data_IF_107382582241
#
_entry.id   IF_107382582241
#
_cell.length_a   1.000
_cell.length_b   1.000
_cell.length_c   1.000
_cell.angle_alpha   90.00
_cell.angle_beta   90.00
_cell.angle_gamma   90.00
#
_symmetry.space_group_name_H-M   'P 1'
#
loop_
_entity.id
_entity.type
_entity.pdbx_description
1 polymer ?
#
# COMPACT_ATOMS: atom_id res chain seq x y z
N UNK A 1 -30.19 41.65 -7.04
CA UNK A 1 -30.13 40.26 -7.90
C UNK A 1 -28.55 40.66 -9.35
N UNK A 2 -27.73 39.62 -8.97
CA UNK A 2 -26.90 39.57 -9.85
C UNK A 2 -27.37 38.43 -10.97
N UNK A 3 -27.69 39.16 -12.64
CA UNK A 3 -28.10 38.67 -13.95
C UNK A 3 -26.78 37.60 -14.20
N UNK A 4 -26.96 36.00 -14.54
CA UNK A 4 -26.28 35.06 -14.99
C UNK A 4 -25.57 35.82 -16.29
N UNK A 5 -25.57 36.47 -17.01
CA UNK A 5 -24.66 37.84 -18.06
C UNK A 5 -23.47 38.48 -16.96
N UNK A 6 -23.81 39.06 -15.80
CA UNK A 6 -23.05 39.81 -14.95
C UNK A 6 -22.58 38.37 -14.51
N UNK A 7 -22.66 37.43 -14.17
CA UNK A 7 -21.44 36.34 -13.61
C UNK A 7 -20.44 35.73 -14.65
N UNK A 8 -21.30 35.96 -15.91
CA UNK A 8 -20.15 35.25 -16.51
C UNK A 8 -19.22 36.10 -16.79
N UNK A 9 -19.30 37.42 -17.13
CA UNK A 9 -18.41 38.58 -17.36
C UNK A 9 -17.06 38.89 -15.96
N UNK A 10 -17.54 38.62 -15.11
CA UNK A 10 -16.75 38.55 -13.72
C UNK A 10 -15.87 37.26 -13.96
N UNK A 11 -16.52 35.97 -14.28
CA UNK A 11 -15.38 34.95 -14.22
C UNK A 11 -13.95 34.90 -15.52
N UNK A 12 -14.42 35.80 -16.63
CA UNK A 12 -13.57 36.23 -17.80
C UNK A 12 -12.56 36.90 -17.91
N UNK A 13 -12.05 37.89 -16.29
CA UNK A 13 -11.77 38.85 -16.61
C UNK A 13 -10.39 38.58 -15.24
N UNK A 14 -10.06 37.76 -14.79
CA UNK A 14 -8.43 36.95 -13.80
C UNK A 14 -8.26 36.11 -14.56
N UNK A 15 -7.39 36.22 -15.49
CA UNK A 15 -6.10 35.33 -15.58
C UNK A 15 -5.71 34.93 -14.50
N UNK A 16 -5.97 34.11 -13.40
CA UNK A 16 -5.46 33.66 -12.30
C UNK A 16 -3.75 32.71 -12.92
N UNK A 17 -3.43 33.43 -13.05
CA UNK A 17 -1.69 33.02 -13.64
C UNK A 17 -1.30 32.19 -12.45
N UNK A 18 -1.50 30.50 -11.91
CA UNK A 18 -0.86 29.93 -10.95
C UNK A 18 0.14 29.79 -12.22
N UNK A 19 1.29 30.58 -11.99
CA UNK A 19 2.79 30.15 -12.00
C UNK A 19 2.79 29.48 -10.55
N UNK A 20 2.98 28.27 -10.31
CA UNK A 20 3.32 27.01 -9.55
C UNK A 20 2.65 25.87 -9.95
N UNK A 21 3.67 25.30 -10.13
CA UNK A 21 3.54 23.92 -11.02
C UNK A 21 3.40 22.98 -9.53
N UNK A 22 2.43 22.20 -9.11
CA UNK A 22 2.25 21.52 -8.54
C UNK A 22 3.05 20.02 -7.85
N UNK A 23 4.55 20.24 -8.97
CA UNK A 23 5.24 19.17 -8.93
C UNK A 23 6.72 19.05 -7.46
N UNK A 24 6.25 19.86 -6.62
CA UNK A 24 7.30 20.14 -5.61
C UNK A 24 6.78 19.76 -4.01
N UNK A 25 5.38 19.08 -3.73
CA UNK A 25 4.87 18.29 -3.22
C UNK A 25 5.43 17.28 -2.45
N UNK A 26 5.54 16.24 -3.58
CA UNK A 26 5.95 14.95 -3.46
C UNK A 26 7.12 15.02 -3.63
N UNK A 27 8.61 15.09 -2.80
CA UNK A 27 9.43 14.36 -2.71
C UNK A 27 9.73 13.06 -2.55
N UNK A 28 9.75 12.56 -4.06
CA UNK A 28 10.08 11.08 -3.53
C UNK A 28 11.18 10.73 -2.92
N UNK A 29 11.22 10.66 -1.70
CA UNK A 29 12.34 9.46 -0.76
C UNK A 29 11.63 8.14 -1.14
N UNK A 30 12.64 7.54 -2.10
CA UNK A 30 12.53 6.88 -2.32
C UNK A 30 12.72 5.84 -0.88
N UNK A 31 11.71 4.97 -0.86
CA UNK A 31 11.24 4.32 0.83
C UNK A 31 12.25 3.18 1.12
N UNK A 32 12.87 3.33 1.66
CA UNK A 32 13.93 2.26 2.30
C UNK A 32 13.35 0.65 1.72
N UNK A 33 14.25 -0.01 0.78
CA UNK A 33 13.76 -1.07 0.71
C UNK A 33 14.15 -2.29 1.90
N UNK A 34 12.70 -2.93 2.39
CA UNK A 34 12.88 -4.05 3.15
C UNK A 34 13.67 -5.22 2.73
N UNK A 35 14.28 -6.01 3.12
CA UNK A 35 14.56 -7.17 2.84
C UNK A 35 13.44 -8.12 3.20
N UNK A 36 13.20 -9.12 2.14
CA UNK A 36 11.42 -9.98 2.25
C UNK A 36 12.02 -11.35 3.72
N UNK A 37 11.34 -11.51 4.59
CA UNK A 37 11.41 -12.85 4.96
C UNK A 37 11.13 -14.13 4.48
N UNK A 38 11.24 -14.98 4.37
CA UNK A 38 11.27 -16.82 3.85
C UNK A 38 11.10 -16.06 2.49
N UNK A 39 12.22 -16.58 2.02
CA UNK A 39 13.05 -16.84 1.03
C UNK A 39 14.33 -17.42 1.54
N UNK A 40 15.14 -18.52 0.05
CA UNK A 40 16.27 -18.71 0.20
C UNK A 40 16.66 -18.57 -1.08
N UNK A 41 18.16 -18.85 -1.49
CA UNK A 41 19.09 -18.63 -2.39
C UNK A 41 19.26 -19.85 -2.94
N UNK A 42 18.83 -20.13 -4.31
CA UNK A 42 18.85 -21.28 -5.26
C UNK A 42 20.23 -22.32 -6.17
N UNK A 43 20.04 -20.57 -6.59
CA UNK A 43 21.54 -20.34 -7.45
C UNK A 43 22.42 -19.03 -7.17
N UNK A 44 23.80 -19.08 -6.42
CA UNK A 44 23.99 -18.06 -6.14
C UNK A 44 24.80 -17.11 -7.19
N UNK A 45 25.23 -18.37 -8.11
CA UNK A 45 26.10 -17.49 -9.44
C UNK A 45 25.05 -16.82 -10.52
N UNK A 46 24.17 -17.36 -10.70
CA UNK A 46 22.73 -16.76 -11.41
C UNK A 46 21.97 -15.79 -10.75
N UNK A 47 22.67 -15.43 -9.38
CA UNK A 47 21.39 -14.61 -8.21
C UNK A 47 19.91 -15.08 -7.95
N UNK A 48 19.69 -16.58 -8.34
CA UNK A 48 18.07 -17.17 -8.30
C UNK A 48 17.80 -17.02 -7.13
N UNK A 49 16.61 -16.73 -6.84
CA UNK A 49 15.85 -16.74 -5.39
C UNK A 49 14.79 -17.72 -5.23
N UNK A 50 14.37 -18.56 -3.99
CA UNK A 50 12.79 -18.64 -3.79
C UNK A 50 11.95 -18.04 -2.72
N UNK A 51 10.86 -17.67 -2.96
CA UNK A 51 10.10 -16.91 -2.12
C UNK A 51 9.13 -18.23 -1.01
N UNK A 52 9.20 -18.21 -0.11
CA UNK A 52 8.45 -19.43 0.35
C UNK A 52 7.28 -18.77 1.36
N UNK A 53 6.95 -17.73 1.19
CA UNK A 53 5.82 -16.98 1.80
C UNK A 53 4.64 -17.28 1.53
N UNK A 54 4.18 -18.21 1.13
CA UNK A 54 3.28 -18.25 0.30
C UNK A 54 2.99 -19.74 -0.69
N UNK A 55 2.51 -20.52 -0.58
CA UNK A 55 2.02 -21.51 -1.29
C UNK A 55 2.11 -21.69 -2.94
N UNK A 56 2.77 -19.96 -3.45
CA UNK A 56 2.85 -20.20 -5.00
C UNK A 56 4.46 -20.71 -5.07
N UNK A 57 5.72 -20.53 -4.14
CA UNK A 57 6.83 -20.96 -3.72
C UNK A 57 7.51 -20.37 -5.31
N UNK A 58 7.35 -19.03 -5.49
CA UNK A 58 7.99 -18.62 -6.64
C UNK A 58 9.65 -18.84 -7.11
N UNK A 59 10.12 -18.88 -7.88
CA UNK A 59 11.70 -19.07 -7.97
C UNK A 59 11.88 -17.76 -8.94
N UNK A 60 12.93 -16.77 -8.48
CA UNK A 60 12.40 -15.54 -9.04
C UNK A 60 14.17 -15.08 -9.38
N UNK A 61 14.47 -14.52 -10.69
CA UNK A 61 15.57 -14.50 -11.60
C UNK A 61 15.94 -12.85 -10.95
N UNK A 62 17.18 -13.04 -11.24
CA UNK A 62 17.46 -10.99 -11.15
C UNK A 62 16.44 -10.80 -11.63
N UNK A 63 16.73 -9.15 -11.17
CA UNK A 63 15.53 -8.18 -11.69
C UNK A 63 13.88 -8.54 -11.64
N UNK A 64 14.05 -9.68 -11.35
CA UNK A 64 11.93 -10.62 -11.61
C UNK A 64 11.64 -10.12 -10.42
N UNK A 65 9.76 -10.17 -10.70
CA UNK A 65 9.50 -10.36 -9.57
C UNK A 65 8.56 -11.68 -9.60
N UNK A 66 8.07 -11.52 -8.29
CA UNK A 66 7.12 -12.96 -8.18
C UNK A 66 5.75 -12.59 -8.33
N UNK A 67 4.80 -13.94 -8.91
CA UNK A 67 3.54 -13.76 -9.35
C UNK A 67 2.57 -12.34 -8.47
N UNK A 68 3.19 -11.80 -7.16
CA UNK A 68 1.97 -11.10 -6.28
C UNK A 68 2.58 -10.36 -6.72
N UNK A 69 3.56 -9.64 -7.42
CA UNK A 69 4.18 -8.03 -7.86
C UNK A 69 4.40 -7.73 -6.86
N UNK A 70 4.60 -7.88 -5.40
CA UNK A 70 4.78 -6.84 -4.13
C UNK A 70 6.34 -7.74 -3.55
N UNK A 71 6.99 -8.92 -4.22
CA UNK A 71 8.38 -9.00 -4.21
C UNK A 71 9.16 -9.17 -5.41
N UNK A 72 10.62 -8.31 -5.04
CA UNK A 72 11.25 -8.21 -5.92
C UNK A 72 12.83 -8.95 -5.88
N UNK A 73 13.62 -9.50 -6.83
CA UNK A 73 14.46 -10.11 -6.38
C UNK A 73 15.47 -9.12 -6.89
N UNK A 74 16.70 -8.35 -6.07
CA UNK A 74 17.92 -7.83 -6.73
C UNK A 74 18.96 -7.62 -6.04
N UNK A 75 19.77 -8.73 -7.33
CA UNK A 75 21.16 -9.00 -6.78
C UNK A 75 21.30 -10.01 -5.81
N UNK A 76 20.17 -11.08 -5.91
CA UNK A 76 20.18 -12.78 -4.57
C UNK A 76 19.89 -11.92 -3.82
N UNK A 77 19.01 -11.17 -3.50
CA UNK A 77 17.93 -10.45 -2.10
C UNK A 77 16.90 -10.50 -2.48
N UNK A 78 15.86 -11.23 -1.98
CA UNK A 78 14.64 -10.74 -2.22
C UNK A 78 13.86 -9.47 -0.98
N UNK A 79 13.47 -8.45 -1.65
CA UNK A 79 12.59 -7.36 -1.26
C UNK A 79 11.44 -7.43 -1.62
N UNK A 80 10.42 -6.94 -0.07
CA UNK A 80 9.40 -6.33 0.12
C UNK A 80 8.62 -4.94 -0.53
N UNK A 81 8.54 -4.97 -1.98
CA UNK A 81 8.53 -3.52 -2.44
C UNK A 81 7.43 -2.65 -1.36
N UNK A 82 6.26 -3.40 -1.34
CA UNK A 82 4.99 -2.51 -0.59
C UNK A 82 5.67 -2.06 1.24
N UNK A 83 6.71 -2.21 1.77
CA UNK A 83 7.23 -2.02 2.91
C UNK A 83 6.83 -0.69 3.10
N UNK A 84 6.36 0.06 4.30
CA UNK A 84 6.35 1.41 4.34
C UNK A 84 5.33 1.88 3.57
N UNK A 85 5.08 1.62 2.48
CA UNK A 85 3.98 2.42 0.83
C UNK A 85 2.54 1.50 0.72
N UNK A 86 1.77 2.06 1.86
CA UNK A 86 0.49 1.32 1.48
C UNK A 86 -0.24 2.27 0.02
N UNK A 87 -1.05 1.64 -0.61
CA UNK A 87 -1.94 2.26 -1.68
C UNK A 87 -3.11 2.62 -0.94
N UNK A 88 -3.80 2.42 -0.11
CA UNK A 88 -5.11 2.42 0.36
C UNK A 88 -5.15 2.33 1.41
N UNK A 89 -5.56 3.98 2.54
CA UNK A 89 -5.58 4.16 3.83
C UNK A 89 -6.64 4.96 4.28
N UNK A 90 -7.88 3.98 5.04
CA UNK A 90 -9.11 4.08 5.06
C UNK A 90 -9.47 4.13 6.62
N UNK A 91 -10.44 5.07 6.87
CA UNK A 91 -11.07 4.77 8.30
C UNK A 91 -12.64 4.21 8.04
N UNK A 92 -12.85 3.00 8.16
CA UNK A 92 -14.18 1.93 8.34
C UNK A 92 -14.36 1.50 9.48
N UNK A 93 -15.90 1.38 9.64
CA UNK A 93 -16.69 0.62 10.64
C UNK A 93 -15.92 -0.93 10.32
N UNK A 94 -16.13 -1.49 11.49
CA UNK A 94 -15.48 -2.71 11.87
C UNK A 94 -16.23 -3.89 11.19
N UNK A 95 -17.52 -3.56 11.20
CA UNK A 95 -18.57 -4.19 10.57
C UNK A 95 -18.41 -4.18 8.97
N UNK A 96 -17.39 -3.44 8.55
CA UNK A 96 -17.02 -3.73 6.82
C UNK A 96 -15.80 -4.38 6.72
N UNK A 97 -15.68 -5.01 7.61
CA UNK A 97 -14.50 -5.94 8.23
C UNK A 97 -14.97 -7.51 8.46
N UNK A 98 -16.24 -7.78 8.04
CA UNK A 98 -17.45 -8.62 8.52
C UNK A 98 -17.16 -9.01 10.26
N UNK A 99 -16.34 -8.10 11.09
CA UNK A 99 -16.44 -8.56 12.22
C UNK A 99 -17.38 -7.86 13.36
N UNK A 100 -18.80 -8.61 13.44
CA UNK A 100 -19.95 -7.59 13.79
C UNK A 100 -19.93 -8.50 15.66
N UNK A 101 -19.03 -9.14 15.81
CA UNK A 101 -18.85 -9.50 17.44
C UNK A 101 -17.65 -8.73 18.12
N UNK A 102 -16.77 -8.29 17.44
CA UNK A 102 -15.34 -8.23 17.81
C UNK A 102 -15.50 -6.33 17.95
N UNK A 103 -15.29 -5.68 18.77
CA UNK A 103 -15.57 -4.37 19.32
C UNK A 103 -16.82 -3.66 18.51
N UNK A 104 -18.27 -4.20 18.62
CA UNK A 104 -19.23 -3.42 17.67
C UNK A 104 -18.96 -2.00 17.52
N UNK A 105 -19.55 -1.55 16.73
CA UNK A 105 -19.87 -0.13 16.19
C UNK A 105 -18.50 1.05 16.28
N UNK A 106 -17.37 0.05 16.58
CA UNK A 106 -15.83 0.81 16.17
C UNK A 106 -15.55 0.92 15.04
N UNK A 107 -14.44 1.77 14.88
CA UNK A 107 -13.54 1.79 13.70
C UNK A 107 -12.12 1.34 13.47
N UNK A 108 -11.92 0.87 12.36
CA UNK A 108 -10.99 0.29 12.18
C UNK A 108 -10.29 1.00 11.20
N UNK A 109 -9.22 1.13 11.65
CA UNK A 109 -7.69 1.72 9.91
C UNK A 109 -7.38 0.54 9.23
N UNK A 110 -7.75 0.61 7.97
CA UNK A 110 -7.73 0.08 7.20
C UNK A 110 -6.50 0.27 6.07
N UNK A 111 -5.58 -0.52 6.14
CA UNK A 111 -4.16 -0.42 5.12
C UNK A 111 -4.29 -1.76 3.55
N UNK A 112 -3.75 -1.16 2.69
CA UNK A 112 -3.29 -1.83 1.85
C UNK A 112 -2.20 -1.69 1.08
N UNK A 113 -1.45 -2.93 0.62
CA UNK A 113 -0.46 -2.83 -0.52
C UNK A 113 -0.55 -3.11 -1.61
N UNK A 114 -0.40 -2.71 -2.96
CA UNK A 114 -0.45 -2.82 -4.37
C UNK A 114 0.63 -4.31 -4.27
N UNK A 115 -0.31 -5.61 -5.00
CA UNK A 115 0.28 -6.76 -5.60
C UNK A 115 -0.62 -7.49 -4.53
N UNK A 116 -0.54 -8.94 -5.39
CA UNK A 116 -1.50 -9.88 -4.34
C UNK A 116 -1.12 -11.53 -4.95
N UNK A 117 -0.65 -12.11 -4.49
CA UNK A 117 -0.55 -13.90 -4.51
C UNK A 117 -2.25 -14.50 -5.35
N UNK A 118 -3.34 -13.73 -4.51
CA UNK A 118 -4.91 -14.09 -6.19
C UNK A 118 -4.72 -13.56 -7.19
N UNK A 119 -5.72 -14.38 -7.63
CA UNK A 119 -6.39 -13.99 -9.00
C UNK A 119 -8.02 -14.07 -9.04
N UNK A 120 -8.85 -13.01 -7.90
CA UNK A 120 -9.79 -13.58 -8.30
C UNK A 120 -10.56 -12.52 -9.42
N UNK A 121 -11.33 -13.92 -9.94
CA UNK A 121 -11.98 -13.04 -11.29
C UNK A 121 -13.33 -12.02 -11.28
N UNK A 122 -13.55 -11.96 -9.57
CA UNK A 122 -14.88 -10.86 -8.85
C UNK A 122 -13.24 -9.52 -8.42
N UNK A 123 -12.53 -9.86 -8.41
CA UNK A 123 -11.72 -8.68 -7.62
C UNK A 123 -12.68 -7.38 -7.68
N UNK A 124 -13.04 -6.70 -6.68
CA UNK A 124 -13.33 -5.54 -6.39
C UNK A 124 -12.15 -4.11 -6.58
N UNK A 125 -11.04 -4.90 -5.59
CA UNK A 125 -9.75 -4.04 -5.79
C UNK A 125 -8.74 -4.77 -6.84
N UNK A 126 -9.36 -4.92 -8.05
CA UNK A 126 -8.58 -5.73 -9.41
C UNK A 126 -7.06 -4.30 -9.24
N UNK A 127 -7.28 -2.94 -9.32
CA UNK A 127 -6.98 -1.66 -9.75
C UNK A 127 -5.43 -1.95 -9.02
N UNK A 128 -5.42 -2.29 -8.09
CA UNK A 128 -4.49 -2.54 -6.97
C UNK A 128 -4.10 -3.59 -7.17
N UNK A 129 -4.25 -4.70 -7.07
CA UNK A 129 -3.85 -6.47 -6.75
C UNK A 129 -3.29 -6.69 -7.68
N UNK A 130 -3.65 -6.15 -9.07
CA UNK A 130 -3.14 -6.79 -9.95
C UNK A 130 -1.68 -6.11 -10.41
N UNK A 131 -1.04 -5.13 -9.98
CA UNK A 131 -0.03 -3.95 -10.17
C UNK A 131 0.99 -4.50 -9.00
N UNK A 132 2.57 -3.93 -9.73
CA UNK A 132 3.66 -3.65 -8.81
C UNK A 132 3.12 -2.54 -7.46
N UNK A 133 3.40 -2.54 -6.42
CA UNK A 133 3.68 -0.98 -5.74
C UNK A 133 4.83 -0.58 -6.60
N UNK A 134 5.57 -0.80 -6.99
CA UNK A 134 6.31 0.71 -7.87
C UNK A 134 5.44 1.07 -8.98
N UNK A 135 4.01 0.50 -9.53
CA UNK A 135 3.13 1.00 -10.80
C UNK A 135 2.48 1.76 -9.45
N UNK A 136 1.98 1.26 -8.51
CA UNK A 136 0.77 2.16 -7.52
C UNK A 136 1.07 3.96 -7.00
N UNK A 137 -0.09 4.35 -7.13
CA UNK A 137 0.32 5.50 -6.40
C UNK A 137 0.04 4.74 -4.60
N UNK A 138 1.22 5.58 -4.16
CA UNK A 138 1.57 5.08 -2.55
C UNK A 138 1.69 6.35 -1.66
N UNK A 139 1.53 6.26 -0.30
CA UNK A 139 2.10 7.38 0.71
C UNK A 139 3.23 6.70 1.13
N UNK A 140 3.71 7.22 1.62
CA UNK A 140 5.57 6.95 2.37
C UNK A 140 4.67 7.04 3.88
N UNK A 141 4.27 6.17 4.45
CA UNK A 141 4.30 5.76 5.91
C UNK A 141 4.73 4.69 6.57
N UNK A 142 5.53 4.79 7.84
CA UNK A 142 6.33 4.15 8.50
C UNK A 142 5.14 3.35 9.37
N UNK A 143 5.71 2.38 9.91
CA UNK A 143 4.70 1.13 10.70
C UNK A 143 4.36 2.52 12.04
N UNK A 144 4.82 2.90 12.61
CA UNK A 144 4.74 3.90 13.45
C UNK A 144 3.99 5.25 13.36
N UNK A 145 4.24 5.14 12.24
CA UNK A 145 2.86 6.83 11.54
C UNK A 145 1.53 5.85 11.09
N UNK A 146 1.43 4.45 11.01
CA UNK A 146 0.22 4.02 10.96
C UNK A 146 -0.41 3.89 12.19
N UNK A 147 0.45 3.44 13.12
CA UNK A 147 0.09 3.25 14.24
C UNK A 147 -0.40 4.58 15.25
N UNK A 148 0.44 5.60 14.88
CA UNK A 148 -0.24 6.95 15.45
C UNK A 148 -1.42 7.78 14.69
N UNK A 149 -1.37 6.98 13.22
CA UNK A 149 -2.85 7.79 12.67
C UNK A 149 -3.98 6.63 13.31
N UNK A 150 -4.01 5.62 13.25
CA UNK A 150 -4.85 5.22 13.55
C UNK A 150 -5.71 5.18 15.07
N UNK A 151 -4.61 5.66 16.24
CA UNK A 151 -4.81 5.85 17.28
C UNK A 151 -5.60 7.42 17.71
N UNK A 152 -4.67 8.60 16.71
CA UNK A 152 -5.90 9.72 16.45
C UNK A 152 -6.75 9.74 15.84
N UNK A 153 -7.14 8.83 15.00
CA UNK A 153 -8.54 8.36 14.39
C UNK A 153 -9.81 7.70 15.05
N UNK A 154 -8.95 7.41 16.38
CA UNK A 154 -9.77 6.85 17.21
C UNK A 154 -10.28 5.25 17.17
N UNK A 155 -9.44 4.83 16.02
CA UNK A 155 -9.60 3.37 15.14
C UNK A 155 -9.24 2.29 17.01
N UNK A 156 -9.81 1.16 17.21
CA UNK A 156 -9.78 0.46 17.65
C UNK A 156 -8.73 -0.72 17.16
N UNK A 157 -8.87 -0.66 15.80
CA UNK A 157 -7.87 -1.60 15.45
C UNK A 157 -7.27 -1.67 14.35
N UNK A 158 -6.39 -1.88 13.63
CA UNK A 158 -5.75 -1.93 11.91
C UNK A 158 -6.18 -3.78 11.23
N UNK A 159 -6.36 -2.87 10.03
CA UNK A 159 -6.93 -3.81 9.07
C UNK A 159 -6.30 -3.99 8.03
N UNK A 160 -5.57 -5.33 8.10
CA UNK A 160 -5.10 -5.28 6.44
C UNK A 160 -5.32 -5.99 5.95
N UNK A 161 -6.00 -5.27 4.81
CA UNK A 161 -7.12 -5.50 3.63
C UNK A 161 -6.89 -5.25 2.22
N UNK A 162 -8.27 -5.15 1.74
CA UNK A 162 -8.20 -5.15 -0.14
C UNK A 162 -7.58 -5.85 -1.05
N UNK A 163 -6.12 -6.09 -0.56
CA UNK A 163 -5.56 -6.98 -1.39
C UNK A 163 -4.74 -8.06 -0.02
N UNK A 164 -4.44 -9.13 -0.27
CA UNK A 164 -4.00 -10.50 0.67
C UNK A 164 -3.01 -9.66 1.22
N UNK A 165 -3.29 -9.90 2.91
CA UNK A 165 -2.08 -9.82 3.88
C UNK A 165 -0.66 -9.88 3.56
N UNK A 166 -0.83 -10.87 3.40
CA UNK A 166 0.53 -11.89 2.97
C UNK A 166 1.82 -11.30 2.23
N UNK A 167 0.90 -10.20 1.10
CA UNK A 167 2.30 -9.65 0.30
C UNK A 167 2.66 -8.71 0.90
N UNK A 168 2.31 -8.63 1.93
CA UNK A 168 3.24 -7.18 2.58
C UNK A 168 3.16 -7.32 4.19
N UNK A 169 3.54 -8.76 4.22
CA UNK A 169 3.89 -9.66 5.55
C UNK A 169 4.99 -8.92 6.44
N UNK A 170 6.16 -8.21 6.04
CA UNK A 170 6.82 -7.76 7.00
C UNK A 170 6.48 -6.00 7.24
N UNK A 171 5.47 -5.71 6.74
CA UNK A 171 4.88 -4.36 6.78
C UNK A 171 3.81 -4.41 8.31
N UNK A 172 2.77 -5.73 7.75
CA UNK A 172 2.11 -5.97 8.84
C UNK A 172 2.65 -6.25 10.00
N UNK A 173 3.61 -7.42 10.31
CA UNK A 173 4.60 -7.74 11.23
C UNK A 173 5.21 -5.95 12.34
N UNK A 174 5.95 -5.15 11.49
CA UNK A 174 6.22 -4.36 12.03
C UNK A 174 5.22 -3.45 12.59
N UNK A 175 4.06 -3.17 12.09
CA UNK A 175 2.89 -2.46 12.42
C UNK A 175 2.17 -3.25 13.81
N UNK A 176 1.91 -4.94 13.61
CA UNK A 176 1.53 -4.73 14.64
C UNK A 176 2.59 -5.37 16.46
N UNK A 177 3.80 -4.92 16.16
CA UNK A 177 4.68 -4.78 17.20
C UNK A 177 4.52 -3.86 18.00
N UNK A 178 4.13 -2.76 16.96
CA UNK A 178 4.51 -1.63 17.64
C UNK A 178 2.92 -1.09 18.44
N UNK A 179 1.94 -2.03 17.61
CA UNK A 179 0.56 -0.99 17.71
C UNK A 179 -0.23 -2.38 19.16
N UNK A 180 0.84 -3.55 19.53
CA UNK A 180 0.34 -4.15 20.69
C UNK A 180 2.05 -3.61 21.81
N UNK A 181 2.33 -2.54 21.40
CA UNK A 181 3.22 -1.81 22.87
C UNK A 181 2.57 -0.50 23.36
#
# INVERSE_FOLDING_TARGET
>A
MITRRAFLKITMLTPFIFKGTPERLYAKTEPPLKEASYYHRIDEKKMIVACQLCPRECVIAEGETGFCKARKNIKGTLYALGYAQPCAIHVDPIEKKPFYNYHPKSLSFSIASAGCNLRCKFCQNWQISQISPLESINQYATPDKIVSAAKLSGCKSIAYTYTEPTNFYEYMIDTAKIAKS
#
